data_IF_685152227041
#
_entry.id   IF_685152227041
#
_cell.length_a   1.000
_cell.length_b   1.000
_cell.length_c   1.000
_cell.angle_alpha   90.00
_cell.angle_beta   90.00
_cell.angle_gamma   90.00
#
_symmetry.space_group_name_H-M   'P 1'
#
loop_
_entity.id
_entity.type
_entity.pdbx_description
1 polymer ?
#
# COMPACT_ATOMS: atom_id res chain seq x y z
N UNK A 1 -12.56 -4.18 -7.43
CA UNK A 1 -12.14 -5.04 -8.53
C UNK A 1 -12.33 -6.29 -8.19
N UNK A 2 -12.78 -7.50 -9.15
CA UNK A 2 -13.54 -8.53 -9.03
C UNK A 2 -12.73 -10.01 -8.75
N UNK A 3 -11.98 -10.45 -7.66
CA UNK A 3 -11.54 -11.79 -7.65
C UNK A 3 -9.44 -10.87 -7.52
N UNK A 4 -8.97 -11.98 -7.65
CA UNK A 4 -7.32 -11.86 -7.32
C UNK A 4 -7.00 -12.07 -6.40
N UNK A 5 -5.52 -13.63 -6.11
CA UNK A 5 -5.19 -14.16 -5.36
C UNK A 5 -3.45 -12.80 -4.75
N UNK A 6 -3.12 -12.02 -5.92
CA UNK A 6 -1.82 -11.27 -5.29
C UNK A 6 -2.31 -9.86 -5.54
N UNK A 7 -2.25 -8.81 -4.76
CA UNK A 7 -2.50 -7.69 -4.73
C UNK A 7 -1.31 -6.94 -4.10
N UNK A 8 -1.04 -6.27 -4.52
CA UNK A 8 -0.15 -4.71 -4.27
C UNK A 8 -1.17 -3.32 -4.37
N UNK A 9 -0.47 -2.79 -3.33
CA UNK A 9 -0.83 -1.16 -3.67
C UNK A 9 0.18 -0.65 -2.81
N UNK A 10 0.85 0.49 -3.61
CA UNK A 10 1.54 1.48 -3.79
C UNK A 10 0.76 2.78 -3.72
N UNK A 11 1.21 3.15 -2.41
CA UNK A 11 0.59 5.01 -2.23
C UNK A 11 1.05 5.28 -0.74
N UNK A 12 2.37 6.25 -1.30
CA UNK A 12 2.66 7.42 -0.32
C UNK A 12 2.04 7.66 1.12
N UNK A 13 0.69 8.09 0.65
CA UNK A 13 -0.18 8.80 1.72
C UNK A 13 -1.29 8.13 2.45
N UNK A 14 -1.12 6.59 2.06
CA UNK A 14 -1.41 5.22 2.61
C UNK A 14 -1.38 5.60 4.32
N UNK A 15 -2.18 5.21 5.25
CA UNK A 15 -2.38 5.55 6.44
C UNK A 15 -1.75 6.63 7.30
N UNK A 16 -1.83 7.61 6.83
CA UNK A 16 -2.01 8.64 7.23
C UNK A 16 -2.75 9.08 8.15
N UNK A 17 -3.86 9.45 8.33
CA UNK A 17 -5.43 10.23 8.72
C UNK A 17 -6.43 9.90 8.11
N UNK A 18 -7.35 9.52 9.23
CA UNK A 18 -8.70 10.50 8.62
C UNK A 18 -8.93 11.33 7.56
N UNK A 19 -10.23 11.06 6.65
CA UNK A 19 -10.35 12.10 5.79
C UNK A 19 -12.19 12.69 6.08
N UNK A 20 -12.04 13.57 5.40
CA UNK A 20 -13.66 13.87 5.79
C UNK A 20 -14.79 12.85 4.83
N UNK A 21 -14.48 12.43 3.85
CA UNK A 21 -14.82 11.01 3.28
C UNK A 21 -14.63 9.48 4.71
N UNK A 22 -13.73 9.50 5.25
CA UNK A 22 -13.46 8.73 6.51
C UNK A 22 -13.42 9.01 7.73
N UNK A 23 -14.19 9.80 8.39
CA UNK A 23 -14.12 10.92 9.41
C UNK A 23 -13.72 10.15 10.98
N UNK A 24 -13.15 8.61 10.85
CA UNK A 24 -12.67 7.99 12.23
C UNK A 24 -11.80 7.13 11.62
N UNK A 25 -10.91 6.47 12.30
CA UNK A 25 -9.83 5.31 12.09
C UNK A 25 -10.43 4.27 11.95
N UNK A 26 -11.26 3.95 12.32
CA UNK A 26 -12.40 2.62 12.42
C UNK A 26 -12.70 2.92 10.95
N UNK A 27 -13.60 3.69 9.97
CA UNK A 27 -14.23 3.98 9.02
C UNK A 27 -13.19 3.65 7.97
N UNK A 28 -11.75 4.58 8.15
CA UNK A 28 -10.72 4.12 7.34
C UNK A 28 -9.98 2.99 7.40
N UNK A 29 -9.92 2.36 7.93
CA UNK A 29 -9.38 1.37 8.17
C UNK A 29 -10.79 0.24 7.53
N UNK A 30 -11.91 0.31 7.89
CA UNK A 30 -12.96 -0.56 6.94
C UNK A 30 -12.77 0.10 5.75
N UNK A 31 -12.40 0.80 5.15
CA UNK A 31 -12.60 1.56 3.93
C UNK A 31 -11.12 1.23 3.17
N UNK A 32 -10.34 0.67 3.99
CA UNK A 32 -8.60 0.31 3.18
C UNK A 32 -9.47 -1.22 3.11
N UNK A 33 -9.66 -1.96 3.81
CA UNK A 33 -9.97 -3.35 4.08
C UNK A 33 -10.60 -3.84 2.91
N UNK A 34 -11.51 -2.82 2.77
CA UNK A 34 -12.44 -2.97 1.69
C UNK A 34 -12.07 -3.09 -0.04
N UNK A 35 -11.23 -2.23 -0.21
CA UNK A 35 -10.23 -2.35 -1.34
C UNK A 35 -9.92 -3.69 -1.71
N UNK A 36 -9.23 -4.63 -0.84
CA UNK A 36 -8.63 -5.97 -0.94
C UNK A 36 -9.96 -6.77 -0.97
N UNK A 37 -9.70 -7.29 -2.20
CA UNK A 37 -10.25 -8.89 -2.64
C UNK A 37 -10.77 -9.58 -1.62
N UNK A 38 -11.99 -10.36 -1.42
CA UNK A 38 -11.42 -11.51 -0.24
C UNK A 38 -11.09 -13.06 -0.74
N UNK A 39 -10.69 -12.22 -2.05
CA UNK A 39 -9.54 -14.06 -2.49
C UNK A 39 -8.12 -13.56 -2.18
N UNK A 40 -7.88 -12.11 -2.20
CA UNK A 40 -6.43 -11.76 -2.04
C UNK A 40 -6.10 -12.44 -0.88
N UNK A 41 -4.49 -13.43 -1.20
CA UNK A 41 -3.92 -14.51 0.27
C UNK A 41 -2.73 -13.75 0.14
N UNK A 42 -2.19 -12.65 -0.93
CA UNK A 42 -0.75 -12.55 -0.69
C UNK A 42 -1.29 -10.82 -1.14
N UNK A 43 -1.00 -9.85 0.04
CA UNK A 43 -1.35 -8.59 -0.53
C UNK A 43 0.04 -8.07 0.33
N UNK A 44 0.60 -7.14 -1.00
CA UNK A 44 1.89 -6.13 -0.34
C UNK A 44 1.62 -4.71 -0.79
N UNK A 45 1.52 -3.61 0.70
CA UNK A 45 1.26 -2.69 0.56
C UNK A 45 2.60 -1.63 0.81
N UNK A 46 2.77 -0.92 0.10
CA UNK A 46 3.90 0.38 -0.11
C UNK A 46 3.37 1.54 0.27
N UNK A 47 4.37 2.15 1.08
CA UNK A 47 3.75 4.15 1.72
C UNK A 47 4.63 4.02 2.68
N UNK A 48 4.40 5.70 2.88
CA UNK A 48 5.53 6.40 3.20
C UNK A 48 5.36 7.13 4.65
N UNK A 49 5.78 6.21 6.05
CA UNK A 49 5.15 6.62 7.44
C UNK A 49 3.54 6.15 7.38
N UNK A 50 2.81 6.05 8.57
CA UNK A 50 1.71 5.92 9.20
C UNK A 50 1.41 6.65 10.85
N UNK A 51 0.35 6.59 10.19
CA UNK A 51 -0.45 6.67 11.82
C UNK A 51 -0.43 5.46 12.79
N UNK A 52 0.06 5.48 14.34
CA UNK A 52 -0.02 4.23 15.24
C UNK A 52 -1.32 4.06 15.63
N UNK A 53 -2.70 4.69 15.75
CA UNK A 53 -3.67 4.35 15.82
C UNK A 53 -4.23 3.31 14.58
N UNK A 54 -4.10 3.69 13.24
CA UNK A 54 -4.87 3.49 12.29
C UNK A 54 -3.90 1.77 11.95
N UNK A 55 -2.45 1.39 12.17
CA UNK A 55 -1.78 0.61 12.23
C UNK A 55 -2.13 -0.63 12.75
N UNK A 56 -2.48 -0.06 14.82
CA UNK A 56 -3.00 -0.81 15.13
C UNK A 56 -4.51 -1.63 15.16
N UNK A 57 -5.52 -0.88 14.77
CA UNK A 57 -6.58 -1.18 14.39
C UNK A 57 -6.43 -1.84 12.61
N UNK A 58 -5.67 -1.96 11.47
CA UNK A 58 -6.05 -2.73 10.79
C UNK A 58 -5.02 -4.25 10.93
N UNK A 59 -4.03 -3.87 11.43
CA UNK A 59 -2.72 -4.86 10.97
C UNK A 59 -3.38 -6.32 11.50
N UNK A 60 -4.13 -6.58 12.71
CA UNK A 60 -4.63 -8.14 13.12
C UNK A 60 -5.71 -8.37 11.95
N UNK A 61 -6.46 -7.49 11.60
CA UNK A 61 -7.31 -7.86 10.67
C UNK A 61 -6.93 -8.26 8.99
N UNK A 62 -6.15 -7.26 9.04
CA UNK A 62 -5.61 -7.43 7.62
C UNK A 62 -5.30 -8.67 7.38
N UNK A 63 -4.05 -9.34 8.31
CA UNK A 63 -3.23 -10.55 8.28
C UNK A 63 -4.04 -11.94 8.31
N UNK A 64 -5.40 -11.72 8.74
CA UNK A 64 -6.40 -12.89 9.08
C UNK A 64 -7.02 -13.50 7.84
N UNK A 65 -5.68 -14.64 7.24
CA UNK A 65 -5.95 -15.87 6.65
C UNK A 65 -5.33 -15.20 5.24
N UNK A 66 -4.12 -14.38 5.74
CA UNK A 66 -3.47 -13.49 4.58
C UNK A 66 -1.84 -13.50 4.42
N UNK A 67 -1.06 -14.04 3.89
CA UNK A 67 0.38 -13.30 3.94
C UNK A 67 0.29 -11.66 3.36
N UNK A 68 0.82 -11.15 4.29
CA UNK A 68 0.68 -9.80 3.97
C UNK A 68 2.52 -9.46 4.31
N UNK A 69 2.22 -8.55 3.01
CA UNK A 69 3.87 -8.04 2.96
C UNK A 69 3.66 -6.47 3.12
N UNK A 70 4.54 -5.71 4.17
CA UNK A 70 4.40 -4.27 4.21
C UNK A 70 5.24 -3.71 3.87
N UNK A 71 5.99 -2.50 3.38
CA UNK A 71 7.00 -2.11 2.59
C UNK A 71 7.05 -0.30 2.83
N UNK A 72 7.24 -0.33 3.87
CA UNK A 72 7.23 1.53 4.57
C UNK A 72 8.64 2.04 3.87
N UNK A 73 8.82 2.94 2.54
CA UNK A 73 9.33 4.15 2.17
C UNK A 73 8.80 5.15 1.47
N UNK A 74 10.08 6.03 1.66
CA UNK A 74 10.35 7.36 1.15
C UNK A 74 10.59 7.42 -0.26
N UNK A 75 11.00 5.92 -1.05
CA UNK A 75 11.43 5.87 -2.32
C UNK A 75 10.48 6.24 -3.25
N UNK A 76 9.15 5.43 -2.93
CA UNK A 76 8.19 5.46 -3.89
C UNK A 76 7.13 6.67 -3.34
N UNK A 77 6.81 7.53 -5.01
CA UNK A 77 5.84 8.66 -4.97
C UNK A 77 4.67 8.14 -5.47
N UNK A 78 4.88 7.35 -6.40
CA UNK A 78 3.81 7.19 -7.92
C UNK A 78 2.99 6.03 -6.68
N UNK A 79 1.13 6.01 -7.28
CA UNK A 79 0.42 5.94 -6.97
C UNK A 79 -0.04 4.97 -7.68
N UNK A 80 -0.27 3.28 -7.26
CA UNK A 80 -0.67 2.45 -7.83
C UNK A 80 -0.91 1.28 -7.50
N UNK A 81 -2.52 0.23 -7.72
CA UNK A 81 -2.18 -0.81 -7.69
C UNK A 81 -2.22 -1.62 -8.74
N UNK A 82 -1.72 -3.05 -7.74
CA UNK A 82 -1.53 -3.86 -8.86
C UNK A 82 -2.35 -5.59 -8.54
N UNK A 83 -2.95 -6.10 -9.50
CA UNK A 83 -3.59 -7.37 -9.44
C UNK A 83 -2.89 -8.29 -10.34
N UNK A 84 -2.88 -9.42 -9.92
CA UNK A 84 -2.04 -10.78 -10.39
C UNK A 84 -1.02 -10.18 -11.52
N UNK A 85 -0.23 -9.23 -11.79
CA UNK A 85 0.82 -8.96 -12.69
C UNK A 85 0.00 -7.52 -13.37
N UNK A 86 -1.57 -7.49 -13.35
CA UNK A 86 -1.71 -6.22 -14.13
C UNK A 86 -2.00 -4.87 -13.29
N UNK A 87 -1.49 -3.97 -13.73
CA UNK A 87 -1.05 -2.18 -13.18
C UNK A 87 -1.50 -1.63 -13.95
N UNK A 88 -2.62 -0.86 -12.49
CA UNK A 88 -3.56 0.50 -12.70
C UNK A 88 -2.43 1.39 -11.67
N UNK A 89 -2.40 2.90 -12.33
CA UNK A 89 -1.80 3.90 -11.91
C UNK A 89 -2.74 4.55 -11.51
N UNK A 90 -2.86 5.50 -10.79
CA UNK A 90 -3.80 6.28 -10.03
C UNK A 90 -2.97 8.16 -10.21
N UNK A 91 -3.01 8.66 -11.06
CA UNK A 91 -2.62 10.11 -11.12
C UNK A 91 -3.66 11.41 -10.20
N UNK A 92 -3.20 12.04 -9.85
CA UNK A 92 -4.34 13.59 -9.18
C UNK A 92 -4.27 14.33 -10.33
N UNK A 93 -4.91 15.41 -10.74
CA UNK A 93 -4.64 16.17 -11.09
C UNK A 93 -5.00 17.95 -10.63
N UNK A 94 -4.27 18.92 -10.52
CA UNK A 94 -5.06 19.75 -9.78
C UNK A 94 -4.60 20.21 -8.60
N UNK A 95 -4.47 19.48 -7.58
CA UNK A 95 -4.42 19.54 -6.27
C UNK A 95 -4.51 21.04 -5.51
N UNK A 96 -4.20 22.11 -6.11
CA UNK A 96 -4.81 23.62 -5.84
C UNK A 96 -5.93 24.30 -6.06
N UNK A 97 -7.22 23.75 -6.88
CA UNK A 97 -8.37 24.31 -7.21
C UNK A 97 -9.32 23.63 -6.93
N UNK A 98 -9.28 23.33 -5.80
CA UNK A 98 -10.96 22.69 -4.28
C UNK A 98 -11.41 21.55 -4.98
N UNK A 99 -11.02 20.90 -6.32
CA UNK A 99 -11.59 20.02 -6.60
C UNK A 99 -10.67 18.85 -7.29
N UNK A 100 -10.50 17.36 -6.33
CA UNK A 100 -9.73 16.85 -7.06
C UNK A 100 -10.34 15.69 -7.77
N UNK A 101 -9.68 15.79 -8.94
CA UNK A 101 -9.60 15.10 -9.88
C UNK A 101 -8.51 13.98 -10.06
N UNK A 102 -9.21 13.15 -10.18
CA UNK A 102 -8.68 11.41 -10.17
C UNK A 102 -8.48 10.72 -11.55
N UNK A 103 -7.16 10.75 -12.29
CA UNK A 103 -6.77 9.90 -13.33
C UNK A 103 -6.64 7.72 -12.94
N UNK A 104 -7.29 7.32 -13.14
CA UNK A 104 -7.08 6.22 -12.91
C UNK A 104 -6.84 5.68 -14.47
N UNK A 105 -5.77 4.87 -14.78
CA UNK A 105 -5.51 4.27 -16.46
C UNK A 105 -4.54 2.80 -16.20
N UNK A 106 -4.94 2.23 -17.18
CA UNK A 106 -4.23 0.76 -17.03
C UNK A 106 -2.85 0.74 -17.50
N UNK A 107 -1.76 0.24 -17.12
CA UNK A 107 -0.54 -0.10 -17.65
C UNK A 107 -0.47 -0.84 -18.93
N UNK A 108 -0.01 -1.07 -19.46
CA UNK A 108 0.25 -1.82 -20.77
C UNK A 108 1.56 -3.34 -19.80
N UNK A 109 1.22 -4.65 -20.65
CA UNK A 109 1.97 -5.79 -19.76
C UNK A 109 3.63 -5.46 -19.37
N UNK A 110 4.25 -5.07 -20.71
CA UNK A 110 5.84 -4.74 -20.56
C UNK A 110 6.10 -3.96 -19.53
N UNK A 111 5.22 -2.22 -19.58
CA UNK A 111 5.62 -1.18 -18.29
C UNK A 111 5.04 -1.92 -16.90
N UNK A 112 3.89 -3.05 -17.23
CA UNK A 112 3.37 -3.27 -15.60
C UNK A 112 4.43 -4.70 -15.17
N UNK A 113 5.13 -4.82 -15.79
CA UNK A 113 6.25 -5.64 -15.22
C UNK A 113 7.53 -4.90 -15.18
N UNK A 114 8.04 -4.04 -15.55
CA UNK A 114 9.12 -2.90 -15.07
C UNK A 114 8.85 -2.83 -13.69
N UNK A 115 8.08 -1.75 -13.83
CA UNK A 115 7.10 -1.30 -12.04
C UNK A 115 7.08 -2.38 -11.19
N UNK A 116 6.59 -3.23 -11.47
CA UNK A 116 6.87 -4.79 -10.33
C UNK A 116 8.10 -4.91 -9.98
N UNK A 117 8.80 -5.15 -10.70
CA UNK A 117 10.72 -5.32 -10.98
C UNK A 117 11.14 -4.45 -10.35
N UNK A 118 10.72 -3.63 -10.64
CA UNK A 118 11.21 -1.89 -9.70
C UNK A 118 11.34 -2.33 -7.97
N UNK A 119 9.84 -3.04 -7.77
CA UNK A 119 9.43 -3.25 -6.56
C UNK A 119 10.35 -4.01 -5.59
N UNK A 120 10.41 -4.89 -6.60
CA UNK A 120 11.17 -6.43 -5.76
C UNK A 120 12.14 -6.48 -4.51
N UNK A 121 13.10 -5.05 -5.12
CA UNK A 121 14.19 -5.37 -4.17
C UNK A 121 13.80 -4.59 -2.89
N UNK A 122 13.13 -3.63 -2.96
CA UNK A 122 12.22 -2.95 -1.71
C UNK A 122 11.41 -4.00 -0.75
N UNK A 123 11.13 -4.96 -1.54
CA UNK A 123 9.63 -5.99 -0.90
C UNK A 123 10.93 -6.89 -0.02
N UNK A 124 12.13 -7.43 -0.56
CA UNK A 124 13.17 -8.63 -0.44
C UNK A 124 13.77 -8.15 0.33
N UNK A 125 14.32 -6.76 1.03
CA UNK A 125 14.92 -5.87 2.15
C UNK A 125 13.51 -5.94 3.05
N UNK A 126 12.42 -5.44 2.98
CA UNK A 126 11.37 -5.59 4.06
C UNK A 126 11.03 -7.02 4.81
N UNK A 127 11.37 -7.92 3.70
CA UNK A 127 10.71 -9.54 4.36
C UNK A 127 12.46 -10.09 4.98
N UNK A 128 13.25 -9.80 4.75
CA UNK A 128 14.41 -9.90 5.48
C UNK A 128 14.78 -9.02 7.01
N UNK A 129 14.46 -7.76 7.28
CA UNK A 129 14.29 -7.16 8.26
C UNK A 129 13.04 -7.91 9.30
N UNK A 130 11.85 -8.22 8.37
CA UNK A 130 10.96 -8.91 9.13
C UNK A 130 11.21 -10.15 9.65
N UNK A 131 11.97 -10.76 9.06
CA UNK A 131 12.77 -12.20 9.73
C UNK A 131 13.66 -11.86 10.79
N UNK A 132 14.66 -11.18 10.53
CA UNK A 132 15.62 -11.01 11.73
C UNK A 132 15.30 -9.93 12.60
N UNK A 133 14.20 -9.27 12.76
CA UNK A 133 13.69 -8.57 13.99
C UNK A 133 12.65 -9.31 14.74
N UNK A 134 12.07 -10.39 14.02
CA UNK A 134 11.36 -11.16 14.91
C UNK A 134 9.92 -10.72 15.63
N UNK A 135 9.99 -9.09 15.47
CA UNK A 135 9.18 -8.15 16.16
C UNK A 135 8.15 -7.38 14.83
N UNK A 136 6.74 -7.18 14.84
CA UNK A 136 5.89 -6.03 13.90
C UNK A 136 6.19 -5.60 13.90
N UNK A 137 6.91 -4.40 15.14
CA UNK A 137 7.08 -2.82 15.11
C UNK A 137 8.26 -2.88 13.58
N UNK A 138 9.31 -3.96 13.38
CA UNK A 138 10.45 -3.48 12.64
C UNK A 138 9.63 -3.88 11.18
N UNK A 139 8.39 -4.04 10.79
CA UNK A 139 7.75 -4.12 9.87
C UNK A 139 7.37 -2.61 9.19
N UNK A 140 7.25 -1.50 10.11
CA UNK A 140 7.06 -0.44 10.52
C UNK A 140 7.78 0.83 10.35
N UNK A 141 9.13 0.60 9.87
CA UNK A 141 10.32 1.54 10.52
C UNK A 141 10.52 2.44 9.73
N UNK A 142 9.91 4.09 10.18
CA UNK A 142 10.42 5.23 9.35
C UNK A 142 11.79 5.54 8.72
N UNK A 143 12.11 5.30 7.12
CA UNK A 143 13.93 5.73 6.97
C UNK A 143 14.13 6.36 7.60
N UNK A 144 15.20 6.22 7.83
CA UNK A 144 16.09 7.00 8.73
C UNK A 144 16.27 8.13 7.24
N UNK A 145 16.28 9.90 7.79
CA UNK A 145 16.69 10.45 6.52
C UNK A 145 17.84 10.01 6.06
N UNK A 146 17.75 10.25 4.88
CA UNK A 146 18.40 10.24 3.85
C UNK A 146 19.56 11.06 4.04
N UNK A 147 20.90 10.95 4.71
CA UNK A 147 22.34 10.96 4.72
C UNK A 147 22.73 12.07 2.98
#
# INVERSE_FOLDING_TARGET
MKGGERVLVCDPYLFKEPTAAYPSNEAYVEALLRLLPSSARDVTLCFDGYAEAIRKLLWPRLKEGRNVTLVNTNRVHDRFVSRDGAVKIVGTSFGGLGNKFSVVADLNADDARDVLASLEGLKAVARERTRVSRSEEAIWIPVAESD
#
